data_IF_953672010587
#
_entry.id   IF_953672010587
#
_cell.length_a   1.000
_cell.length_b   1.000
_cell.length_c   1.000
_cell.angle_alpha   90.00
_cell.angle_beta   90.00
_cell.angle_gamma   90.00
#
_symmetry.space_group_name_H-M   'P 1'
#
loop_
_entity.id
_entity.type
_entity.pdbx_description
1 polymer ?
#
# COMPACT_ATOMS: atom_id res chain seq x y z
N UNK A 1 17.01 3.96 27.21
CA UNK A 1 15.54 3.38 25.89
C UNK A 1 16.53 3.01 24.69
N UNK A 2 16.89 3.89 24.02
CA UNK A 2 17.74 3.76 22.87
C UNK A 2 18.55 3.04 23.21
N UNK A 3 19.53 2.28 24.24
CA UNK A 3 20.19 1.60 24.01
C UNK A 3 19.80 0.49 24.09
N UNK A 4 18.72 -0.01 24.89
CA UNK A 4 18.24 -1.57 24.37
C UNK A 4 17.09 -1.70 23.76
N UNK A 5 17.20 -0.79 22.96
CA UNK A 5 16.62 -0.78 21.44
C UNK A 5 17.98 -0.96 20.24
N UNK A 6 18.36 -0.31 20.37
CA UNK A 6 19.83 -1.10 19.46
C UNK A 6 20.68 -2.03 19.56
N UNK A 7 20.45 -2.57 21.22
CA UNK A 7 20.80 -4.02 21.33
C UNK A 7 19.64 -5.06 20.64
N UNK A 8 18.12 -4.76 21.15
CA UNK A 8 17.25 -5.48 20.70
C UNK A 8 17.18 -5.92 19.11
N UNK A 9 17.28 -4.38 18.34
CA UNK A 9 17.04 -4.73 16.67
C UNK A 9 18.23 -3.97 15.75
N UNK A 10 19.28 -3.89 16.77
CA UNK A 10 20.50 -3.21 15.88
C UNK A 10 21.00 -1.78 15.72
N UNK A 11 22.08 -1.31 15.81
CA UNK A 11 22.39 -0.19 15.48
C UNK A 11 21.99 0.37 14.09
N UNK A 12 21.24 -0.16 12.81
CA UNK A 12 20.52 0.30 12.15
C UNK A 12 19.32 -0.01 12.07
N UNK A 13 18.60 -0.08 12.85
CA UNK A 13 17.16 0.35 13.43
C UNK A 13 17.08 1.75 13.72
N UNK A 14 17.17 2.69 12.96
CA UNK A 14 16.67 3.70 13.46
C UNK A 14 15.09 4.62 13.77
N UNK A 15 15.43 5.41 14.71
CA UNK A 15 13.67 6.40 14.42
C UNK A 15 13.48 6.78 12.95
N UNK A 16 14.63 7.18 12.38
CA UNK A 16 14.38 7.22 11.07
C UNK A 16 14.02 6.38 9.82
N UNK A 17 14.45 5.33 9.93
CA UNK A 17 14.24 3.97 9.64
C UNK A 17 12.14 3.31 9.92
N UNK A 18 11.96 3.08 10.81
CA UNK A 18 10.73 3.48 11.92
C UNK A 18 9.98 4.30 10.85
N UNK A 19 10.30 5.86 10.79
CA UNK A 19 9.90 6.47 9.89
C UNK A 19 9.52 6.69 9.30
N UNK A 20 10.30 6.06 7.71
CA UNK A 20 10.35 5.89 6.36
C UNK A 20 9.11 4.45 6.01
N UNK A 21 9.63 3.60 6.97
CA UNK A 21 8.62 2.31 7.00
C UNK A 21 6.93 2.69 6.81
N UNK A 22 7.06 3.42 8.09
CA UNK A 22 5.69 4.10 8.35
C UNK A 22 4.81 5.40 7.68
N UNK A 23 5.91 5.97 6.48
CA UNK A 23 5.74 6.67 5.54
C UNK A 23 5.29 6.09 4.60
N UNK A 24 5.91 4.38 4.38
CA UNK A 24 5.76 3.65 2.96
C UNK A 24 4.22 3.29 3.56
N UNK A 25 4.40 2.40 4.59
CA UNK A 25 2.44 1.98 5.08
C UNK A 25 1.51 2.95 4.58
N UNK A 26 1.69 3.81 5.37
CA UNK A 26 0.88 5.07 5.08
C UNK A 26 0.57 5.53 3.72
N UNK A 27 1.64 5.08 2.68
CA UNK A 27 1.26 5.78 1.74
C UNK A 27 0.20 4.58 0.72
N UNK A 28 0.07 3.20 1.59
CA UNK A 28 0.14 2.13 0.62
C UNK A 28 -1.43 1.77 1.08
N UNK A 29 -1.65 2.25 2.57
CA UNK A 29 -2.76 2.71 2.89
C UNK A 29 -3.76 3.34 2.00
N UNK A 30 -3.32 4.36 2.19
CA UNK A 30 -3.92 5.79 1.52
C UNK A 30 -4.26 5.47 -0.01
N UNK A 31 -3.54 4.85 -0.43
CA UNK A 31 -4.14 3.76 -2.16
C UNK A 31 -5.04 3.27 -1.35
N UNK A 32 -4.79 1.88 -0.84
CA UNK A 32 -6.20 1.14 -0.96
C UNK A 32 -7.48 2.03 -0.64
N UNK A 33 -7.03 2.59 0.41
CA UNK A 33 -8.76 3.37 0.70
C UNK A 33 -9.26 4.34 -0.65
N UNK A 34 -7.91 4.90 -1.02
CA UNK A 34 -8.93 5.68 -2.35
C UNK A 34 -8.88 4.20 -3.49
N UNK A 35 -8.90 3.14 -3.51
CA UNK A 35 -9.26 2.34 -4.60
C UNK A 35 -10.67 1.74 -3.99
N UNK A 36 -10.78 1.40 -2.40
CA UNK A 36 -11.94 0.79 -2.15
C UNK A 36 -13.12 1.69 -1.99
N UNK A 37 -13.23 3.46 -2.29
CA UNK A 37 -13.70 4.09 -2.42
C UNK A 37 -14.50 4.72 -3.86
N UNK A 38 -13.90 3.73 -4.80
CA UNK A 38 -14.32 3.93 -6.09
C UNK A 38 -15.44 2.80 -6.74
N UNK A 39 -16.42 2.84 -7.18
CA UNK A 39 -17.37 2.36 -7.73
C UNK A 39 -15.93 1.05 -8.73
N UNK A 40 -16.58 -0.32 -8.05
CA UNK A 40 -16.03 -1.62 -9.09
C UNK A 40 -14.96 -2.30 -8.45
N UNK A 41 -14.05 -1.77 -6.97
CA UNK A 41 -13.07 -1.84 -6.46
C UNK A 41 -13.40 -2.66 -5.43
N UNK A 42 -13.05 -4.11 -5.03
CA UNK A 42 -13.21 -4.97 -3.40
C UNK A 42 -11.93 -5.16 -2.92
N UNK A 43 -12.31 -5.69 -1.91
CA UNK A 43 -11.24 -6.23 -0.78
C UNK A 43 -11.36 -7.69 -0.92
N UNK A 44 -9.79 -8.76 -1.12
CA UNK A 44 -9.79 -9.75 -1.03
C UNK A 44 -9.61 -10.29 0.45
N UNK A 45 -10.19 -10.77 0.95
CA UNK A 45 -9.50 -11.38 2.48
C UNK A 45 -9.26 -12.38 2.41
N UNK A 46 -8.61 -12.98 1.63
CA UNK A 46 -7.63 -14.18 1.35
C UNK A 46 -6.46 -14.12 0.85
N UNK A 47 -6.55 -13.46 0.26
CA UNK A 47 -5.13 -13.19 -0.40
C UNK A 47 -4.28 -11.20 0.06
N UNK A 48 -5.27 -10.88 1.07
CA UNK A 48 -5.37 -9.57 0.90
C UNK A 48 -5.26 -8.43 0.73
N UNK A 49 -5.10 -8.17 -0.78
CA UNK A 49 -5.61 -7.30 -2.30
C UNK A 49 -7.12 -7.11 -2.49
N UNK A 50 -6.37 -5.54 -3.03
CA UNK A 50 -7.42 -5.19 -3.88
C UNK A 50 -7.71 -6.12 -5.12
N UNK A 51 -8.91 -6.23 -5.27
CA UNK A 51 -10.02 -6.92 -6.85
C UNK A 51 -10.65 -5.53 -7.39
N UNK A 52 -10.97 -5.67 -8.17
CA UNK A 52 -11.81 -5.52 -9.14
C UNK A 52 -12.83 -6.02 -9.80
N UNK A 53 -14.26 -5.85 -10.03
CA UNK A 53 -14.98 -6.90 -10.50
C UNK A 53 -14.93 -7.27 -11.74
N UNK A 54 -14.25 -5.82 -12.55
CA UNK A 54 -13.88 -6.46 -14.12
C UNK A 54 -12.65 -5.65 -14.50
N UNK A 55 -12.09 -6.33 -15.40
CA UNK A 55 -10.99 -5.78 -15.93
C UNK A 55 -10.26 -4.45 -16.56
N UNK A 56 -11.79 -3.62 -17.04
CA UNK A 56 -12.08 -2.62 -17.95
C UNK A 56 -11.52 -1.44 -16.48
N UNK A 57 -12.12 -1.17 -15.22
CA UNK A 57 -12.24 -0.94 -13.91
C UNK A 57 -10.73 -0.45 -13.91
N UNK A 58 -10.12 -1.40 -13.72
CA UNK A 58 -8.22 -0.54 -13.84
C UNK A 58 -7.33 0.18 -14.97
N UNK A 59 -8.45 -0.27 -16.15
CA UNK A 59 -8.05 0.42 -17.54
C UNK A 59 -8.56 1.60 -17.13
N UNK A 60 -9.65 2.05 -16.85
CA UNK A 60 -10.52 3.46 -16.62
C UNK A 60 -9.86 4.05 -15.62
N UNK A 61 -9.53 3.24 -14.23
CA UNK A 61 -8.81 4.11 -13.17
C UNK A 61 -6.96 4.25 -14.00
N UNK A 62 -6.93 4.32 -14.54
CA UNK A 62 -5.03 4.16 -14.96
C UNK A 62 -5.22 5.56 -15.59
N UNK A 63 -6.35 5.35 -17.08
CA UNK A 63 -6.64 6.47 -17.69
C UNK A 63 -7.01 7.50 -17.44
N UNK A 64 -7.92 7.71 -16.32
CA UNK A 64 -8.52 8.96 -15.34
C UNK A 64 -7.59 9.47 -14.64
N UNK A 65 -6.88 9.22 -13.83
CA UNK A 65 -6.17 9.37 -12.94
C UNK A 65 -4.45 9.31 -12.61
N UNK A 66 -4.02 8.94 -13.34
CA UNK A 66 -2.40 8.42 -13.38
C UNK A 66 -1.93 7.99 -12.81
N UNK A 67 -1.85 6.85 -12.05
CA UNK A 67 -1.72 6.41 -10.99
C UNK A 67 -0.88 4.92 -10.80
N UNK A 68 0.82 4.65 -11.14
CA UNK A 68 1.65 4.12 -11.37
C UNK A 68 1.52 3.56 -10.34
N UNK A 69 1.56 3.50 -8.93
CA UNK A 69 1.31 3.02 -7.84
C UNK A 69 0.03 2.16 -7.37
N UNK A 70 -1.02 1.65 -8.56
CA UNK A 70 -2.00 1.45 -8.45
C UNK A 70 -1.94 0.01 -8.68
N UNK A 71 -1.18 0.28 -10.48
CA UNK A 71 -0.95 -0.73 -11.34
C UNK A 71 -0.54 -2.25 -10.63
N UNK A 72 0.58 -1.88 -9.69
CA UNK A 72 1.30 -2.40 -8.64
C UNK A 72 0.41 -3.48 -8.10
N UNK A 73 -0.51 -2.60 -7.20
CA UNK A 73 -1.88 -3.48 -7.21
C UNK A 73 -2.43 -4.59 -7.29
N UNK A 74 -2.49 -4.92 -8.73
CA UNK A 74 -3.16 -5.36 -9.73
C UNK A 74 -2.77 -6.79 -9.83
N UNK A 75 -3.55 -7.66 -9.84
CA UNK A 75 -3.38 -8.86 -9.79
C UNK A 75 -3.65 -9.16 -11.40
N UNK A 76 -2.41 -10.61 -11.69
CA UNK A 76 -1.93 -10.73 -13.24
C UNK A 76 -3.52 -11.85 -13.52
#
# INVERSE_FOLDING_TARGET
>A
MEEKFKAKFGPSFTIELLKNHYRALKKNYNCIKTLLSESGFGWDNEIEMVYADHDHVWDDYIKGRGAPSAAALRMS
#
